data_IF_886536706875
#
_entry.id   IF_886536706875
#
_cell.length_a   1.000
_cell.length_b   1.000
_cell.length_c   1.000
_cell.angle_alpha   90.00
_cell.angle_beta   90.00
_cell.angle_gamma   90.00
#
_symmetry.space_group_name_H-M   'P 1'
#
loop_
_entity.id
_entity.type
_entity.pdbx_description
1 polymer ?
#
# COMPACT_ATOMS: atom_id res chain seq x y z
N UNK A 1 3.56 10.03 -7.94
CA UNK A 1 5.27 10.81 -7.56
C UNK A 1 5.59 11.44 -8.64
N UNK A 2 6.55 12.45 -9.62
CA UNK A 2 6.75 12.43 -10.73
C UNK A 2 8.16 12.05 -10.69
N UNK A 3 8.96 12.30 -9.71
CA UNK A 3 10.21 11.70 -9.56
C UNK A 3 10.23 10.10 -9.25
N UNK A 4 9.21 9.59 -9.23
CA UNK A 4 8.93 8.30 -9.05
C UNK A 4 9.42 7.68 -10.22
N UNK A 5 7.92 8.51 -10.98
CA UNK A 5 8.14 7.99 -12.67
C UNK A 5 8.93 8.41 -13.38
N UNK A 6 9.97 9.20 -13.04
CA UNK A 6 11.17 9.98 -14.05
C UNK A 6 12.10 8.10 -13.48
N UNK A 7 12.23 8.56 -12.05
CA UNK A 7 13.07 7.08 -11.85
C UNK A 7 12.81 5.69 -12.15
N UNK A 8 11.08 5.16 -12.68
CA UNK A 8 10.94 4.24 -13.41
C UNK A 8 11.52 4.58 -14.85
N UNK A 9 11.27 5.08 -16.00
CA UNK A 9 11.42 5.14 -16.88
C UNK A 9 12.65 5.36 -17.18
N UNK A 10 13.51 5.54 -16.55
CA UNK A 10 15.25 5.42 -16.34
C UNK A 10 15.55 3.92 -16.35
N UNK A 11 14.47 3.31 -15.79
CA UNK A 11 15.26 1.52 -15.59
C UNK A 11 14.36 0.61 -16.59
N UNK A 12 13.54 0.79 -17.26
CA UNK A 12 13.02 0.32 -18.42
C UNK A 12 12.63 1.13 -19.41
N UNK A 13 12.30 0.55 -20.67
CA UNK A 13 11.70 1.52 -21.83
C UNK A 13 10.16 0.48 -22.39
N UNK A 14 10.28 -0.75 -21.54
CA UNK A 14 9.44 -1.58 -22.03
C UNK A 14 7.48 -1.29 -21.62
N UNK A 15 7.41 -0.34 -19.98
CA UNK A 15 6.66 -0.12 -19.81
C UNK A 15 6.24 1.17 -20.03
N UNK A 16 4.72 1.32 -20.11
CA UNK A 16 3.90 2.25 -20.26
C UNK A 16 3.40 2.95 -19.02
N UNK A 17 4.52 4.37 -18.12
CA UNK A 17 4.21 4.85 -16.94
C UNK A 17 3.44 6.16 -17.43
N UNK A 18 2.36 5.99 -16.51
CA UNK A 18 1.55 7.23 -16.37
C UNK A 18 0.92 7.57 -14.75
N UNK A 19 1.15 8.82 -14.82
CA UNK A 19 0.95 9.87 -13.32
C UNK A 19 -0.77 9.71 -13.61
N UNK A 20 -1.03 9.46 -12.17
CA UNK A 20 -2.69 9.53 -11.80
C UNK A 20 -2.84 9.37 -10.95
N UNK A 21 -4.37 8.88 -10.23
CA UNK A 21 -4.80 8.69 -9.05
C UNK A 21 -5.36 7.11 -9.03
N UNK A 22 -5.11 5.93 -7.82
CA UNK A 22 -5.52 5.20 -7.83
C UNK A 22 -7.63 4.96 -7.95
N UNK A 23 -8.11 5.99 -7.49
CA UNK A 23 -9.23 6.25 -6.79
C UNK A 23 -10.18 6.42 -8.53
N UNK A 24 -9.19 7.19 -9.37
CA UNK A 24 -9.57 7.85 -10.94
C UNK A 24 -8.99 7.50 -11.59
N UNK A 25 -8.84 6.36 -12.48
CA UNK A 25 -8.33 5.97 -13.45
C UNK A 25 -8.81 5.45 -14.53
N UNK A 26 -8.97 5.51 -15.90
CA UNK A 26 -9.19 5.22 -16.65
C UNK A 26 -8.05 4.76 -17.85
N UNK A 27 -8.70 3.50 -18.20
CA UNK A 27 -7.34 2.77 -19.41
C UNK A 27 -7.89 3.58 -20.86
N UNK A 28 -7.64 3.24 -21.61
CA UNK A 28 -7.72 3.49 -23.05
C UNK A 28 -8.84 1.75 -23.61
N UNK A 29 -8.48 0.54 -23.19
CA UNK A 29 -9.17 -0.84 -23.27
C UNK A 29 -8.95 -1.20 -21.88
N UNK A 30 -10.04 -1.79 -21.44
CA UNK A 30 -9.83 -2.60 -20.41
C UNK A 30 -8.60 -3.77 -20.33
N UNK A 31 -8.27 -4.07 -19.15
CA UNK A 31 -7.10 -4.99 -18.68
C UNK A 31 -7.66 -6.37 -18.18
N UNK A 32 -6.75 -7.94 -18.33
CA UNK A 32 -7.05 -8.70 -17.87
C UNK A 32 -6.54 -8.86 -16.01
N UNK A 33 -5.83 -7.95 -15.85
CA UNK A 33 -5.36 -8.14 -14.31
C UNK A 33 -5.13 -6.51 -13.80
N UNK A 34 -5.35 -6.29 -12.56
CA UNK A 34 -4.97 -5.20 -12.00
C UNK A 34 -3.89 -5.21 -10.57
N UNK A 35 -3.24 -4.76 -10.36
CA UNK A 35 -1.95 -4.98 -9.31
C UNK A 35 -2.27 -3.79 -8.56
N UNK A 36 -2.48 -3.34 -7.14
CA UNK A 36 -2.49 -2.76 -6.26
C UNK A 36 -1.26 -4.05 -5.15
N UNK A 37 0.08 -3.33 -4.85
CA UNK A 37 0.74 -3.84 -4.26
C UNK A 37 1.60 -3.07 -3.68
N UNK A 38 2.62 -3.07 -2.20
CA UNK A 38 3.49 -2.69 -1.52
C UNK A 38 2.70 -2.04 -0.40
N UNK A 39 1.27 -2.38 0.02
CA UNK A 39 0.07 -1.65 0.83
C UNK A 39 0.24 -0.22 0.34
N UNK A 40 0.00 -0.37 -0.93
CA UNK A 40 -0.80 1.37 -1.90
C UNK A 40 -2.23 1.38 -1.03
N UNK A 41 -2.72 -0.12 -1.05
CA UNK A 41 -4.09 0.15 -0.33
C UNK A 41 -4.70 1.15 0.79
N UNK A 42 -3.67 1.12 1.89
CA UNK A 42 -3.51 1.41 2.96
C UNK A 42 -3.98 3.26 2.61
N UNK A 43 -3.16 3.75 1.96
CA UNK A 43 -3.21 4.99 1.49
C UNK A 43 -5.00 5.43 1.35
N UNK A 44 -6.12 4.76 1.09
CA UNK A 44 -6.63 4.59 0.93
C UNK A 44 -7.77 5.21 2.52
N UNK A 45 -7.67 6.43 2.68
CA UNK A 45 -7.88 6.75 3.98
C UNK A 45 -9.54 6.45 4.55
N UNK A 46 -10.51 6.70 3.84
CA UNK A 46 -11.72 7.31 3.29
C UNK A 46 -12.30 6.13 2.61
N UNK A 47 -13.86 5.35 3.55
CA UNK A 47 -14.78 4.66 2.80
C UNK A 47 -15.05 4.87 1.24
N UNK A 48 -15.16 6.56 1.31
CA UNK A 48 -14.91 6.88 0.00
C UNK A 48 -13.73 6.69 -0.99
N UNK A 49 -12.97 6.48 -0.45
CA UNK A 49 -11.64 6.37 -1.04
C UNK A 49 -11.42 4.71 -1.79
N UNK A 50 -11.31 4.15 -0.96
CA UNK A 50 -11.81 2.85 -1.12
C UNK A 50 -12.80 2.18 -2.13
N UNK A 51 -13.92 3.23 -1.72
CA UNK A 51 -15.20 2.43 -2.98
C UNK A 51 -14.78 2.82 -4.30
N UNK A 52 -14.22 4.34 -4.21
CA UNK A 52 -13.69 4.71 -5.35
C UNK A 52 -12.81 3.92 -6.54
N UNK A 53 -11.31 3.44 -5.06
CA UNK A 53 -10.54 2.81 -5.73
C UNK A 53 -11.05 1.92 -6.47
N UNK A 54 -11.57 0.63 -5.98
CA UNK A 54 -12.41 -0.28 -6.28
C UNK A 54 -13.31 -0.23 -7.57
N UNK A 55 -13.99 0.83 -7.73
CA UNK A 55 -15.42 1.51 -8.52
C UNK A 55 -13.99 1.50 -10.27
N UNK A 56 -13.09 1.91 -9.96
CA UNK A 56 -12.08 2.39 -10.86
C UNK A 56 -11.67 1.28 -11.36
N UNK A 57 -11.36 0.28 -10.34
CA UNK A 57 -10.34 -0.95 -10.73
C UNK A 57 -11.52 -2.15 -11.68
N UNK A 58 -12.67 -1.61 -10.97
CA UNK A 58 -13.86 -2.85 -11.42
C UNK A 58 -14.03 -1.99 -12.66
N UNK A 59 -14.16 -0.82 -13.09
CA UNK A 59 -14.35 -0.49 -14.93
C UNK A 59 -13.14 -0.86 -15.64
N UNK A 60 -12.06 -0.55 -15.16
CA UNK A 60 -10.73 -0.59 -16.00
C UNK A 60 -10.65 -2.65 -16.19
N UNK A 61 -11.13 -3.64 -15.30
CA UNK A 61 -11.22 -4.70 -15.69
C UNK A 61 -12.16 -5.52 -16.67
N UNK A 62 -11.51 -6.23 -17.42
CA UNK A 62 -12.00 -7.24 -18.71
C UNK A 62 -13.21 -8.22 -17.57
N UNK A 63 -14.58 -8.78 -17.83
CA UNK A 63 -15.23 -9.71 -17.18
C UNK A 63 -14.42 -10.61 -16.84
N UNK A 64 -14.50 -11.28 -15.80
CA UNK A 64 -13.71 -12.19 -15.04
C UNK A 64 -12.38 -11.80 -14.70
N UNK A 65 -12.10 -10.65 -15.10
CA UNK A 65 -10.55 -10.00 -15.00
C UNK A 65 -10.05 -9.87 -13.76
N UNK A 66 -8.60 -10.12 -13.38
CA UNK A 66 -8.36 -10.53 -12.01
C UNK A 66 -7.61 -9.20 -11.29
N UNK A 67 -8.21 -8.68 -10.23
CA UNK A 67 -8.04 -7.72 -9.08
C UNK A 67 -6.58 -8.60 -7.52
N UNK A 68 -5.19 -8.12 -7.75
CA UNK A 68 -4.61 -8.46 -6.91
C UNK A 68 -4.04 -7.13 -6.21
N UNK A 69 -4.32 -7.44 -4.72
CA UNK A 69 -3.54 -6.35 -3.74
C UNK A 69 -3.26 -6.81 -2.71
N UNK A 70 -2.18 -5.81 -1.63
CA UNK A 70 -2.63 -6.15 -0.06
C UNK A 70 -2.83 -4.83 0.42
N UNK A 71 -3.05 -4.92 2.07
CA UNK A 71 -3.29 -3.79 2.81
C UNK A 71 -2.70 -4.26 3.78
N UNK A 72 -2.21 -3.27 5.02
CA UNK A 72 -1.97 -3.69 5.98
C UNK A 72 -3.29 -4.24 7.28
N UNK A 73 -3.12 -5.60 7.53
CA UNK A 73 -4.00 -6.06 8.57
C UNK A 73 -4.26 -5.61 9.63
N UNK A 74 -5.09 -4.58 10.05
CA UNK A 74 -5.44 -4.42 11.28
C UNK A 74 -5.42 -5.39 12.54
N UNK A 75 -5.72 -6.53 12.53
CA UNK A 75 -5.20 -7.67 13.71
C UNK A 75 -3.98 -7.76 14.17
N UNK A 76 -3.46 -7.72 13.30
CA UNK A 76 -1.58 -8.20 13.07
C UNK A 76 -0.78 -7.17 13.45
N UNK A 77 -1.08 -5.55 13.16
CA UNK A 77 -0.29 -4.52 12.35
C UNK A 77 -0.78 -3.72 14.17
N UNK A 78 -1.68 -3.92 14.70
CA UNK A 78 -2.03 -2.91 15.63
C UNK A 78 -1.48 -3.51 17.17
N UNK A 79 -1.32 -4.55 16.88
CA UNK A 79 -0.83 -5.33 18.23
C UNK A 79 0.72 -5.46 17.93
N UNK A 80 1.18 -5.22 16.87
CA UNK A 80 2.62 -5.24 16.62
C UNK A 80 3.03 -3.64 17.03
N UNK A 81 2.56 -2.56 16.53
CA UNK A 81 2.78 -1.75 16.68
C UNK A 81 2.82 -1.26 18.34
N UNK A 82 2.26 -1.73 19.09
CA UNK A 82 2.02 -1.64 20.48
C UNK A 82 3.39 -2.15 21.24
N UNK A 83 3.95 -3.12 20.89
CA UNK A 83 4.57 -4.20 20.99
C UNK A 83 5.95 -3.27 20.51
N UNK A 84 5.93 -2.53 19.74
CA UNK A 84 6.98 -2.14 18.78
C UNK A 84 7.19 -0.33 18.39
N UNK A 85 7.74 0.15 19.79
CA UNK A 85 7.33 1.93 19.87
C UNK A 85 7.83 2.82 18.56
N UNK A 86 8.96 1.87 18.24
CA UNK A 86 10.19 2.23 17.15
C UNK A 86 10.72 1.23 16.14
N UNK A 87 10.70 1.02 14.76
CA UNK A 87 11.18 0.19 13.89
C UNK A 87 12.52 0.48 13.63
N UNK A 88 13.68 0.71 13.39
CA UNK A 88 14.81 0.85 12.67
C UNK A 88 15.34 -0.13 11.52
N UNK A 89 14.54 0.56 10.52
CA UNK A 89 15.20 -0.25 8.97
C UNK A 89 16.43 0.49 8.43
N UNK A 90 17.55 -0.43 7.84
CA UNK A 90 18.95 -0.02 7.43
C UNK A 90 18.96 -0.72 5.88
N UNK A 91 19.32 0.18 5.04
CA UNK A 91 20.38 0.04 3.93
C UNK A 91 21.39 0.83 3.52
N UNK A 92 22.40 0.04 2.85
CA UNK A 92 23.27 0.56 2.08
C UNK A 92 23.42 1.46 1.07
N UNK A 93 23.64 2.14 0.96
CA UNK A 93 23.38 3.14 -0.73
C UNK A 93 24.70 3.62 -0.88
N UNK A 94 25.67 3.84 -1.88
CA UNK A 94 26.92 4.24 -2.67
C UNK A 94 27.89 4.51 -1.42
N UNK A 95 27.90 2.89 -0.17
CA UNK A 95 28.90 2.38 0.41
C UNK A 95 28.56 3.03 2.05
N UNK A 96 27.24 4.11 1.80
CA UNK A 96 26.57 4.86 2.92
C UNK A 96 25.69 4.17 3.45
N UNK A 97 25.83 3.98 5.17
CA UNK A 97 24.35 3.36 5.61
C UNK A 97 23.34 4.20 6.08
N UNK A 98 22.27 3.89 5.70
CA UNK A 98 21.39 4.82 5.86
C UNK A 98 20.26 4.28 6.58
N UNK A 99 19.55 4.98 7.74
CA UNK A 99 18.71 4.44 8.93
C UNK A 99 17.52 5.39 8.52
N UNK A 100 16.27 4.27 8.85
CA UNK A 100 14.91 4.84 8.54
C UNK A 100 14.59 4.26 9.87
N UNK A 101 13.65 5.52 10.97
CA UNK A 101 13.65 5.29 11.94
C UNK A 101 11.72 5.77 12.04
N UNK A 102 11.01 4.23 11.82
CA UNK A 102 10.11 4.91 12.09
C UNK A 102 9.13 4.77 13.29
N UNK A 103 7.99 5.57 13.50
CA UNK A 103 6.88 5.29 14.54
C UNK A 103 5.73 5.17 14.22
N UNK A 104 4.70 5.36 14.76
CA UNK A 104 3.52 4.75 14.86
C UNK A 104 2.27 4.79 15.45
N UNK A 105 1.30 5.60 15.28
CA UNK A 105 0.33 6.06 16.49
C UNK A 105 -0.99 5.87 15.87
N UNK A 106 -2.17 5.13 16.31
CA UNK A 106 -2.95 5.20 16.48
C UNK A 106 -3.92 6.30 16.70
N UNK A 107 -4.65 7.22 15.75
CA UNK A 107 -5.01 8.29 16.08
C UNK A 107 -6.66 8.38 16.13
N UNK A 108 -7.45 7.66 15.32
CA UNK A 108 -8.89 7.07 15.57
C UNK A 108 -8.71 5.60 15.30
N UNK A 109 -10.25 4.78 16.61
CA UNK A 109 -10.77 3.21 16.22
C UNK A 109 -11.52 3.20 15.48
N UNK A 110 -12.43 4.47 14.49
CA UNK A 110 -13.07 4.57 13.56
C UNK A 110 -12.06 4.52 12.38
N UNK A 111 -12.27 3.54 11.50
CA UNK A 111 -11.53 3.35 10.25
C UNK A 111 -10.33 2.67 10.54
N UNK A 112 -10.12 2.50 11.48
CA UNK A 112 -8.30 2.33 12.14
C UNK A 112 -7.26 3.06 11.11
N UNK A 113 -7.38 3.99 12.00
CA UNK A 113 -6.28 5.23 11.12
C UNK A 113 -4.91 5.43 11.99
N UNK A 114 -3.91 5.11 11.36
CA UNK A 114 -2.44 5.33 12.08
C UNK A 114 -1.96 6.44 11.49
N UNK A 115 -1.17 7.31 12.65
CA UNK A 115 -0.23 8.13 11.70
C UNK A 115 1.42 7.35 11.78
N UNK A 116 1.62 7.55 10.61
CA UNK A 116 3.19 7.23 9.98
C UNK A 116 4.15 8.29 10.11
N UNK A 117 5.29 8.01 10.98
CA UNK A 117 5.90 9.01 10.93
C UNK A 117 7.62 8.36 10.61
N UNK A 118 8.81 8.90 9.50
CA UNK A 118 9.74 8.72 10.04
C UNK A 118 10.71 9.42 9.89
N UNK A 119 12.06 8.78 10.38
CA UNK A 119 13.46 9.83 10.30
C UNK A 119 14.41 9.25 9.58
N UNK A 120 14.74 9.49 8.49
CA UNK A 120 15.92 9.17 7.67
C UNK A 120 17.35 9.83 7.83
N UNK A 121 18.24 9.13 8.26
CA UNK A 121 19.00 9.55 8.93
C UNK A 121 20.54 8.80 8.71
N UNK A 122 21.69 9.31 8.52
CA UNK A 122 23.28 8.62 8.86
C UNK A 122 23.70 9.02 9.96
N UNK A 123 24.67 7.86 10.02
CA UNK A 123 25.38 8.28 11.50
C UNK A 123 27.13 8.45 10.61
N UNK A 124 27.90 9.63 11.39
CA UNK A 124 29.10 10.14 10.89
C UNK A 124 29.99 10.82 12.44
N UNK A 125 30.54 10.38 12.14
CA UNK A 125 32.02 10.63 13.61
C UNK A 125 30.70 10.43 14.95
N UNK A 126 30.27 9.21 14.98
CA UNK A 126 29.32 8.82 16.03
C UNK A 126 27.95 10.14 15.99
N UNK A 127 28.36 10.94 15.36
CA UNK A 127 26.52 11.74 15.60
C UNK A 127 25.46 11.62 14.37
N UNK A 128 24.41 11.56 14.62
CA UNK A 128 23.42 11.55 13.85
C UNK A 128 23.50 12.94 13.30
N UNK A 129 23.07 12.32 11.40
CA UNK A 129 22.81 13.64 10.71
C UNK A 129 21.68 13.19 9.66
N UNK A 130 20.86 14.39 10.11
CA UNK A 130 19.16 13.85 9.97
C UNK A 130 18.65 14.44 8.08
N UNK A 131 18.77 13.41 7.25
CA UNK A 131 18.30 13.63 5.92
C UNK A 131 17.53 14.39 5.44
N UNK A 132 16.19 13.83 6.08
CA UNK A 132 14.60 13.27 5.65
C UNK A 132 13.74 13.14 6.96
N UNK A 133 12.60 14.18 6.89
CA UNK A 133 11.49 13.65 7.87
C UNK A 133 10.55 13.31 6.91
N UNK A 134 9.23 12.15 7.02
CA UNK A 134 8.16 11.94 6.58
C UNK A 134 7.33 11.31 7.44
N UNK A 135 5.76 12.27 6.81
CA UNK A 135 4.76 11.62 7.77
C UNK A 135 3.90 11.64 6.84
N UNK A 136 2.34 10.40 7.25
CA UNK A 136 1.33 9.90 6.58
C UNK A 136 0.83 9.48 7.66
N UNK A 137 -0.22 9.56 7.14
CA UNK A 137 -1.71 9.08 7.84
C UNK A 137 -1.82 7.65 6.55
N UNK A 138 -1.83 6.70 7.17
CA UNK A 138 -2.55 5.22 6.66
C UNK A 138 -3.78 4.31 7.54
N UNK A 139 -4.72 3.50 6.63
CA UNK A 139 -5.68 2.94 7.21
C UNK A 139 -4.78 1.74 7.12
N UNK A 140 -5.11 0.55 8.53
CA UNK A 140 -5.45 -0.46 8.65
C UNK A 140 -6.66 -1.22 8.30
N UNK A 141 -6.89 -2.11 7.81
CA UNK A 141 -8.28 -2.77 7.48
C UNK A 141 -8.33 -4.22 8.46
N UNK A 142 -9.11 -4.72 8.80
CA UNK A 142 -9.73 -5.87 8.52
C UNK A 142 -9.97 -6.62 7.47
N UNK A 143 -9.82 -7.87 7.34
CA UNK A 143 -10.17 -8.61 6.37
C UNK A 143 -11.89 -8.91 6.05
N UNK A 144 -12.92 -8.66 7.05
CA UNK A 144 -14.51 -8.34 7.29
C UNK A 144 -14.34 -6.92 5.98
N UNK A 145 -13.95 -5.85 5.98
CA UNK A 145 -14.08 -4.63 5.85
C UNK A 145 -13.61 -4.78 4.03
N UNK A 146 -12.20 -5.12 3.87
CA UNK A 146 -11.82 -5.72 2.42
C UNK A 146 -12.70 -6.80 1.72
N UNK A 147 -13.33 -7.86 2.42
CA UNK A 147 -14.10 -8.86 1.92
C UNK A 147 -15.92 -7.95 1.40
N UNK A 148 -16.25 -7.06 2.47
CA UNK A 148 -17.33 -6.28 2.39
C UNK A 148 -17.28 -5.27 0.79
N UNK A 149 -16.24 -4.55 0.83
CA UNK A 149 -15.85 -3.39 -0.16
C UNK A 149 -15.64 -4.13 -1.67
N UNK A 150 -15.11 -5.27 -1.47
CA UNK A 150 -15.27 -6.29 -2.75
C UNK A 150 -16.53 -6.91 -3.08
N UNK A 151 -17.49 -7.20 -2.26
CA UNK A 151 -18.85 -7.78 -2.38
C UNK A 151 -19.75 -6.72 -2.80
N UNK A 152 -19.24 -5.26 -2.61
CA UNK A 152 -20.13 -4.14 -2.58
C UNK A 152 -19.58 -3.93 -4.31
N UNK A 153 -18.38 -4.26 -4.64
CA UNK A 153 -18.38 -3.55 -6.03
C UNK A 153 -17.83 -4.76 -7.23
N UNK A 154 -18.68 -5.82 -6.70
CA UNK A 154 -19.12 -7.07 -7.49
C UNK A 154 -17.70 -7.72 -7.53
N UNK A 155 -17.01 -7.94 -6.89
CA UNK A 155 -15.91 -8.87 -7.13
C UNK A 155 -16.29 -10.28 -5.91
N UNK A 156 -15.48 -11.39 -6.61
CA UNK A 156 -15.33 -12.66 -5.86
C UNK A 156 -13.77 -13.00 -5.77
N UNK A 157 -13.16 -13.47 -3.69
CA UNK A 157 -12.78 -13.60 -3.83
C UNK A 157 -12.33 -15.17 -4.17
N UNK A 158 -11.14 -15.06 -4.86
CA UNK A 158 -11.00 -16.35 -5.06
C UNK A 158 -9.35 -17.00 -3.78
N UNK A 159 -8.23 -15.74 -3.63
CA UNK A 159 -7.88 -16.85 -2.66
C UNK A 159 -7.46 -15.54 -1.67
N UNK A 160 -7.25 -16.16 -0.51
CA UNK A 160 -6.80 -14.90 0.65
C UNK A 160 -5.11 -15.59 0.90
N UNK A 161 -4.07 -14.84 0.50
CA UNK A 161 -2.85 -15.58 0.70
C UNK A 161 -2.07 -14.81 1.92
N UNK A 162 -1.61 -15.85 2.26
CA UNK A 162 -0.84 -15.14 3.89
C UNK A 162 0.71 -15.22 3.93
N UNK A 163 0.64 -13.64 3.64
CA UNK A 163 2.45 -13.40 3.22
C UNK A 163 3.16 -13.14 4.55
N UNK A 164 3.92 -14.14 4.67
CA UNK A 164 4.62 -14.04 5.87
C UNK A 164 6.17 -13.37 5.58
N UNK A 165 6.65 -13.02 4.77
CA UNK A 165 7.60 -12.67 4.15
C UNK A 165 8.79 -11.15 3.84
N UNK A 166 7.18 -10.20 4.24
CA UNK A 166 7.16 -9.00 3.58
C UNK A 166 6.96 -8.27 4.85
N UNK A 167 8.50 -7.87 5.67
CA UNK A 167 8.89 -7.03 6.49
C UNK A 167 7.84 -6.74 7.95
N UNK A 168 6.56 -7.22 7.55
CA UNK A 168 5.24 -7.49 8.71
C UNK A 168 4.57 -8.41 8.06
N UNK A 169 3.82 -9.44 8.90
CA UNK A 169 2.90 -10.45 8.44
C UNK A 169 1.93 -9.63 7.74
N UNK A 170 1.60 -9.72 6.06
CA UNK A 170 -0.07 -9.48 5.70
C UNK A 170 -0.75 -10.36 4.49
N UNK A 171 -1.79 -10.11 4.63
CA UNK A 171 -2.64 -10.30 3.19
C UNK A 171 -2.47 -10.05 1.70
N UNK A 172 -2.44 -10.60 1.25
CA UNK A 172 -2.74 -10.56 -0.57
C UNK A 172 -3.98 -10.82 -0.56
N UNK A 173 -4.68 -10.25 -1.38
CA UNK A 173 -6.38 -10.63 -1.84
C UNK A 173 -6.09 -10.97 -3.17
N UNK A 174 -6.62 -12.11 -3.79
CA UNK A 174 -6.95 -12.69 -5.21
C UNK A 174 -8.42 -12.45 -5.59
N UNK A 175 -8.77 -11.86 -6.31
CA UNK A 175 -10.21 -11.30 -6.35
C UNK A 175 -10.59 -11.37 -7.96
N UNK A 176 -11.62 -12.39 -8.45
CA UNK A 176 -12.32 -11.88 -9.45
C UNK A 176 -13.26 -10.83 -9.93
N UNK A 177 -13.40 -10.23 -10.79
CA UNK A 177 -14.72 -9.82 -11.56
C UNK A 177 -15.68 -10.25 -11.79
N UNK A 178 -17.02 -10.41 -11.35
CA UNK A 178 -18.28 -10.82 -11.38
C UNK A 178 -18.77 -10.70 -12.98
N UNK A 179 -19.16 -12.01 -13.49
CA UNK A 179 -19.79 -11.11 -14.62
C UNK A 179 -21.59 -10.76 -14.61
N UNK A 180 -21.60 -9.58 -15.15
CA UNK A 180 -23.28 -9.10 -15.36
C UNK A 180 -24.20 -10.02 -15.70
#
# INVERSE_FOLDING_TARGET
SEDMIAIAKKRTSKSTFIHGDMREFTLENPVDSILITGRSTSYLISNEDVYYCFDSVHQNLNNEGVFVFDFIDANRYIPYCENNKSIIHKANYEGILHYRDSNWKLTTADNFLMEWTAIYYTIQDNEKEVIAEDFSTVRVFTLNEIELFLYMKGFEILEVIDRKTYAYDTYVIVAKKKKK
#
